data_IF_462947309886
#
_entry.id   IF_462947309886
#
_cell.length_a   1.000
_cell.length_b   1.000
_cell.length_c   1.000
_cell.angle_alpha   90.00
_cell.angle_beta   90.00
_cell.angle_gamma   90.00
#
_symmetry.space_group_name_H-M   'P 1'
#
loop_
_entity.id
_entity.type
_entity.pdbx_description
1 polymer ?
#
# COMPACT_ATOMS: atom_id res chain seq x y z
N UNK A 1 -7.30 2.90 28.49
CA UNK A 1 -6.19 2.25 27.72
C UNK A 1 -6.39 2.34 26.40
N UNK A 2 -5.35 3.31 25.84
CA UNK A 2 -5.36 3.77 24.76
C UNK A 2 -4.55 2.76 23.79
N UNK A 3 -5.15 1.65 22.94
CA UNK A 3 -4.21 0.90 21.84
C UNK A 3 -3.58 1.92 20.97
N UNK A 4 -2.18 2.77 21.37
CA UNK A 4 -2.08 2.83 19.49
C UNK A 4 -1.74 2.01 18.34
N UNK A 5 -2.98 1.75 17.84
CA UNK A 5 -2.41 1.23 16.49
C UNK A 5 -1.97 1.55 15.35
N UNK A 6 -0.07 1.29 15.84
CA UNK A 6 0.47 2.11 15.03
C UNK A 6 0.54 1.15 13.36
N UNK A 7 -0.09 1.33 12.88
CA UNK A 7 -0.23 0.88 11.39
C UNK A 7 1.40 0.26 11.00
N UNK A 8 1.60 -0.98 11.52
CA UNK A 8 2.56 -1.60 10.90
C UNK A 8 3.17 -1.21 9.66
N UNK A 9 4.63 -0.98 10.03
CA UNK A 9 5.69 -0.70 9.04
C UNK A 9 5.38 -1.81 7.52
N UNK A 10 5.43 -1.95 6.65
CA UNK A 10 5.40 -3.00 6.01
C UNK A 10 6.82 -3.93 6.49
N UNK A 11 5.59 -5.44 7.28
CA UNK A 11 6.22 -6.28 7.87
C UNK A 11 7.02 -7.14 6.29
N UNK A 12 8.31 -7.75 6.00
CA UNK A 12 9.00 -8.36 5.62
C UNK A 12 9.05 -9.72 6.44
N UNK A 13 8.68 -10.83 5.78
CA UNK A 13 8.54 -11.83 6.38
C UNK A 13 9.77 -13.11 5.78
N UNK A 14 10.71 -13.57 6.43
CA UNK A 14 11.52 -14.24 5.83
C UNK A 14 11.41 -15.58 6.74
N UNK A 15 11.32 -16.70 6.19
CA UNK A 15 11.95 -17.83 5.93
C UNK A 15 12.94 -18.92 6.50
N UNK A 16 13.01 -19.36 7.86
CA UNK A 16 14.56 -19.93 7.82
C UNK A 16 14.13 -21.20 8.19
N UNK A 17 14.44 -22.35 7.03
CA UNK A 17 14.31 -23.38 7.45
C UNK A 17 15.50 -24.60 7.02
N UNK A 18 15.56 -25.60 7.79
CA UNK A 18 16.39 -27.01 7.30
C UNK A 18 15.60 -27.70 5.97
N UNK A 19 14.34 -27.83 5.90
CA UNK A 19 13.87 -28.67 4.38
C UNK A 19 13.44 -27.36 3.38
N UNK A 20 14.25 -27.82 2.19
CA UNK A 20 13.60 -27.39 1.14
C UNK A 20 11.90 -27.53 0.52
N UNK A 21 11.58 -28.69 1.03
CA UNK A 21 10.07 -28.99 0.84
C UNK A 21 8.36 -28.02 1.02
N UNK A 22 9.35 -27.45 1.53
CA UNK A 22 7.91 -26.05 2.28
C UNK A 22 8.45 -24.73 1.93
N UNK A 23 8.84 -24.87 0.48
CA UNK A 23 9.39 -23.34 -0.46
C UNK A 23 8.42 -23.37 -0.93
N UNK A 24 7.59 -24.04 -1.66
CA UNK A 24 6.00 -23.64 -2.83
C UNK A 24 5.28 -23.07 -1.41
N UNK A 25 5.64 -23.64 0.33
CA UNK A 25 4.19 -22.75 1.44
C UNK A 25 4.82 -21.57 1.45
N UNK A 26 5.81 -21.09 1.44
CA UNK A 26 6.49 -19.77 1.57
C UNK A 26 5.79 -18.84 0.26
N UNK A 27 5.68 -19.61 -0.89
CA UNK A 27 5.31 -18.55 -1.72
C UNK A 27 4.02 -17.97 -1.31
N UNK A 28 2.66 -18.88 -1.09
CA UNK A 28 1.63 -18.71 -0.38
C UNK A 28 0.99 -17.70 1.03
N UNK A 29 2.32 -17.73 1.72
CA UNK A 29 2.42 -16.83 2.68
C UNK A 29 2.97 -14.98 2.11
N UNK A 30 3.10 -15.05 1.20
CA UNK A 30 3.76 -13.54 0.67
C UNK A 30 4.91 -13.68 1.29
N UNK A 31 5.95 -14.15 1.74
CA UNK A 31 7.21 -14.09 2.42
C UNK A 31 8.20 -13.59 1.34
N UNK A 32 8.84 -12.81 2.03
CA UNK A 32 9.84 -11.81 1.22
C UNK A 32 11.26 -12.61 0.82
N UNK A 33 11.80 -13.30 1.23
CA UNK A 33 12.67 -14.44 0.92
C UNK A 33 12.09 -15.85 1.86
N UNK A 34 13.68 -16.90 1.64
CA UNK A 34 13.37 -17.90 2.22
C UNK A 34 14.68 -18.10 2.41
N UNK A 35 15.25 -18.66 3.14
CA UNK A 35 16.78 -19.02 3.74
C UNK A 35 16.94 -20.20 4.35
N UNK A 36 17.96 -20.78 3.37
CA UNK A 36 18.27 -22.09 4.11
C UNK A 36 19.26 -22.54 4.97
N UNK A 37 19.09 -23.34 6.09
CA UNK A 37 20.24 -23.63 7.20
C UNK A 37 21.05 -24.53 6.53
N UNK A 38 22.09 -24.08 6.55
CA UNK A 38 22.79 -23.21 7.44
C UNK A 38 22.67 -21.99 7.03
N UNK A 39 22.89 -20.85 8.07
CA UNK A 39 22.80 -19.32 7.37
C UNK A 39 24.24 -18.45 7.73
N UNK A 40 24.33 -18.25 6.55
CA UNK A 40 26.03 -17.59 6.88
C UNK A 40 25.67 -16.17 7.18
N UNK A 41 26.70 -15.43 7.63
CA UNK A 41 26.81 -14.01 7.48
C UNK A 41 26.67 -12.90 5.97
N UNK A 42 26.90 -13.70 4.80
CA UNK A 42 26.94 -12.77 4.02
C UNK A 42 25.37 -13.32 3.68
N UNK A 43 25.04 -14.00 3.59
CA UNK A 43 23.44 -14.54 3.54
C UNK A 43 22.68 -13.57 4.67
N UNK A 44 22.62 -13.20 5.34
CA UNK A 44 22.10 -12.16 6.25
C UNK A 44 22.31 -10.51 5.41
N UNK A 45 23.59 -10.48 5.10
CA UNK A 45 24.04 -8.93 4.89
C UNK A 45 23.55 -9.08 3.84
N UNK A 46 23.02 -9.77 2.08
CA UNK A 46 22.56 -9.78 1.27
C UNK A 46 21.11 -9.53 1.49
N UNK A 47 20.75 -10.25 2.37
CA UNK A 47 19.29 -10.31 2.77
C UNK A 47 18.66 -8.77 3.05
N UNK A 48 19.54 -8.22 4.33
CA UNK A 48 19.81 -6.82 4.42
C UNK A 48 19.93 -5.59 3.58
N UNK A 49 20.60 -5.86 2.45
CA UNK A 49 21.20 -5.22 1.28
C UNK A 49 19.76 -5.16 0.00
N UNK A 50 19.04 -6.39 0.44
CA UNK A 50 17.71 -6.41 -0.48
C UNK A 50 16.58 -5.67 0.15
N UNK A 51 16.75 -6.00 0.91
CA UNK A 51 15.69 -5.14 2.15
C UNK A 51 15.87 -3.85 1.81
N UNK A 52 16.62 -3.09 2.20
CA UNK A 52 17.46 -1.91 2.50
C UNK A 52 17.05 -0.99 0.88
N UNK A 53 17.39 -1.82 -0.48
CA UNK A 53 16.88 -1.25 -1.35
C UNK A 53 15.34 -1.32 -2.31
N UNK A 54 14.79 -2.44 -0.91
CA UNK A 54 13.28 -2.36 -1.38
C UNK A 54 12.58 -1.39 -0.20
N UNK A 55 13.22 -0.49 0.52
CA UNK A 55 13.15 0.44 1.25
C UNK A 55 13.72 1.79 0.95
N UNK A 56 14.39 1.68 -0.09
CA UNK A 56 14.57 2.73 -0.73
C UNK A 56 13.44 3.09 -1.14
N UNK A 57 12.33 3.52 -0.90
CA UNK A 57 11.16 4.44 -1.57
C UNK A 57 12.23 5.60 -2.15
N UNK A 58 11.98 5.66 -3.18
CA UNK A 58 11.63 6.83 -4.49
C UNK A 58 11.26 7.92 -3.26
N UNK A 59 11.66 8.65 -2.72
CA UNK A 59 11.56 9.99 -1.86
C UNK A 59 9.92 10.58 -2.86
N UNK A 60 8.96 10.05 -2.54
CA UNK A 60 8.19 10.50 -3.36
C UNK A 60 7.66 11.95 -3.21
N UNK A 61 7.88 12.11 -3.87
CA UNK A 61 7.72 14.09 -3.93
C UNK A 61 5.99 14.32 -4.50
N UNK A 62 5.81 13.60 -4.99
CA UNK A 62 4.48 14.06 -5.53
C UNK A 62 3.90 13.98 -3.85
N UNK A 63 2.92 15.14 -4.18
CA UNK A 63 1.59 15.71 -3.11
C UNK A 63 0.56 16.38 -3.62
N UNK A 64 -0.39 16.04 -3.08
CA UNK A 64 -1.63 16.49 -3.24
C UNK A 64 -2.12 17.65 -2.24
N UNK A 65 -2.34 18.57 -2.81
CA UNK A 65 -2.30 20.19 -2.28
C UNK A 65 -3.77 20.30 -1.90
N UNK A 66 -4.19 20.13 -0.74
CA UNK A 66 -5.19 20.51 0.46
C UNK A 66 -5.18 22.17 0.93
N UNK A 67 -6.48 22.71 0.99
CA UNK A 67 -6.87 24.18 1.70
C UNK A 67 -7.41 23.96 3.16
N UNK A 68 -6.75 24.09 4.08
CA UNK A 68 -7.26 24.23 5.38
C UNK A 68 -6.83 25.81 6.22
N UNK A 69 -7.96 26.31 6.28
CA UNK A 69 -8.16 27.85 7.07
C UNK A 69 -7.57 28.89 5.68
N UNK A 70 -7.41 28.75 4.84
CA UNK A 70 -6.91 29.72 3.92
C UNK A 70 -5.05 29.58 3.44
N UNK A 71 -5.06 28.35 3.96
CA UNK A 71 -3.17 27.57 3.99
C UNK A 71 -3.48 26.23 3.16
N UNK A 72 -2.31 26.24 1.79
CA UNK A 72 -2.43 25.12 0.68
C UNK A 72 -1.11 24.28 1.93
N UNK A 73 -1.99 22.87 2.39
CA UNK A 73 -0.97 21.78 2.66
C UNK A 73 -0.64 21.16 1.97
N UNK A 74 0.46 20.50 1.80
CA UNK A 74 1.16 19.32 0.61
C UNK A 74 0.89 18.09 1.73
N UNK A 75 0.35 17.33 1.37
CA UNK A 75 0.05 15.93 1.83
C UNK A 75 0.84 15.39 0.47
N UNK A 76 2.01 13.90 1.04
CA UNK A 76 2.43 13.52 0.45
C UNK A 76 1.28 12.27 -0.53
N UNK A 77 2.01 11.38 -1.67
CA UNK A 77 0.90 10.84 -2.08
C UNK A 77 1.15 9.43 -1.08
N UNK A 78 2.63 9.25 -0.38
CA UNK A 78 2.78 8.30 -0.30
C UNK A 78 1.81 8.25 1.73
N UNK A 79 1.89 9.51 2.25
CA UNK A 79 1.24 9.55 3.31
C UNK A 79 -0.23 9.19 3.18
N UNK A 80 -0.95 9.20 2.25
CA UNK A 80 -2.25 8.92 1.81
C UNK A 80 -2.75 7.37 1.63
N UNK A 81 -3.74 7.30 2.70
CA UNK A 81 -4.11 5.82 2.96
C UNK A 81 -5.53 5.75 1.83
N UNK A 82 -6.14 6.88 2.36
CA UNK A 82 -7.44 6.77 1.36
C UNK A 82 -8.06 7.73 1.95
N UNK A 83 -9.19 8.13 0.76
CA UNK A 83 -10.11 9.52 1.20
C UNK A 83 -11.35 9.12 1.30
N UNK A 84 -12.41 9.55 2.05
CA UNK A 84 -14.08 9.69 2.22
C UNK A 84 -14.62 10.63 2.21
N UNK A 85 -15.44 10.93 1.37
CA UNK A 85 -16.16 12.15 1.36
C UNK A 85 -17.41 12.06 2.60
N UNK A 86 -17.58 13.12 2.79
CA UNK A 86 -18.76 13.51 3.97
C UNK A 86 -19.16 14.72 3.11
N UNK A 87 -20.25 14.64 2.75
CA UNK A 87 -21.24 15.73 2.27
C UNK A 87 -20.07 16.94 1.18
N UNK A 88 -19.72 17.76 1.71
CA UNK A 88 -19.01 18.52 0.92
C UNK A 88 -17.59 18.93 1.76
N UNK A 89 -17.07 17.87 2.28
CA UNK A 89 -15.72 17.44 2.80
C UNK A 89 -15.25 16.40 2.20
N UNK A 90 -13.74 16.36 2.64
CA UNK A 90 -13.24 15.27 1.99
C UNK A 90 -12.32 15.13 3.78
N UNK A 91 -12.41 13.40 3.84
CA UNK A 91 -11.54 13.30 4.74
C UNK A 91 -10.42 12.68 4.36
N UNK A 92 -9.15 12.64 5.21
CA UNK A 92 -7.91 12.49 4.16
C UNK A 92 -7.34 11.18 5.50
N UNK A 93 -7.25 9.84 5.28
CA UNK A 93 -7.05 9.08 6.15
C UNK A 93 -5.16 8.80 5.70
N UNK A 94 -4.30 9.37 6.41
CA UNK A 94 -2.61 9.03 6.25
C UNK A 94 -2.00 8.69 7.51
N UNK A 95 -0.95 9.71 7.41
CA UNK A 95 -0.13 9.78 8.73
C UNK A 95 -0.90 10.45 9.72
N UNK A 96 -1.19 11.87 8.87
CA UNK A 96 -2.28 12.58 9.72
C UNK A 96 -3.65 12.54 9.29
N UNK A 97 -4.51 12.97 9.76
CA UNK A 97 -5.80 12.99 9.55
C UNK A 97 -6.08 14.39 8.99
N UNK A 98 -6.79 15.02 7.87
CA UNK A 98 -7.04 16.09 7.38
C UNK A 98 -8.41 15.90 7.17
N UNK A 99 -9.27 17.30 7.45
CA UNK A 99 -10.29 17.25 6.51
C UNK A 99 -10.33 18.99 5.84
N UNK A 100 -10.90 18.61 4.61
CA UNK A 100 -10.98 19.73 4.02
C UNK A 100 -12.21 20.22 3.10
N UNK A 101 -12.80 21.53 2.45
CA UNK A 101 -13.82 21.84 2.17
C UNK A 101 -13.06 21.77 0.28
N UNK A 102 -13.58 20.38 -0.29
CA UNK A 102 -12.98 20.16 -1.89
C UNK A 102 -13.80 18.75 -2.11
N UNK A 103 -14.65 19.20 -3.82
CA UNK A 103 -15.52 18.40 -3.87
C UNK A 103 -14.77 16.79 -3.90
N UNK A 104 -15.26 15.78 -4.08
CA UNK A 104 -14.31 14.23 -3.83
C UNK A 104 -14.05 14.29 -5.31
N UNK A 105 -15.10 14.58 -6.44
CA UNK A 105 -14.50 14.48 -7.72
C UNK A 105 -13.48 15.15 -8.04
N UNK A 106 -12.74 16.61 -7.65
CA UNK A 106 -11.65 17.22 -8.23
C UNK A 106 -10.75 16.67 -7.31
N UNK A 107 -10.56 15.57 -5.98
CA UNK A 107 -9.27 15.34 -5.69
C UNK A 107 -9.49 13.71 -6.32
N UNK A 108 -10.55 12.97 -6.53
CA UNK A 108 -10.18 11.95 -7.54
C UNK A 108 -9.57 12.36 -8.86
N UNK A 109 -10.12 13.22 -9.75
CA UNK A 109 -9.63 13.52 -10.59
C UNK A 109 -7.85 13.85 -10.94
N UNK A 110 -7.32 14.23 -9.69
CA UNK A 110 -5.94 14.61 -9.67
C UNK A 110 -5.50 13.12 -9.02
N UNK A 111 -5.66 13.00 -8.11
CA UNK A 111 -5.17 11.41 -7.90
C UNK A 111 -5.31 9.94 -8.06
N UNK A 112 -5.82 10.02 -9.13
CA UNK A 112 -5.89 8.60 -9.97
C UNK A 112 -5.70 8.48 -11.42
N UNK A 113 -4.91 9.72 -11.54
CA UNK A 113 -3.47 9.97 -12.49
C UNK A 113 -2.39 9.15 -12.14
N UNK A 114 -2.44 9.16 -10.85
CA UNK A 114 -1.36 8.08 -9.91
C UNK A 114 -1.68 6.60 -10.30
N UNK A 115 -1.15 5.85 -10.54
CA UNK A 115 -1.78 3.76 -10.71
C UNK A 115 -1.82 3.41 -9.30
N UNK A 116 -1.50 4.28 -8.26
CA UNK A 116 -2.02 3.85 -6.45
C UNK A 116 -3.29 4.20 -6.10
N UNK A 117 -3.54 5.10 -7.28
CA UNK A 117 -5.05 5.56 -6.20
C UNK A 117 -6.21 4.97 -7.30
N UNK A 118 -7.36 4.52 -6.35
CA UNK A 118 -8.28 3.52 -7.08
C UNK A 118 -9.91 3.73 -6.26
N UNK A 119 -10.55 4.90 -7.64
CA UNK A 119 -11.70 4.82 -6.44
C UNK A 119 -13.03 3.72 -6.56
N UNK A 120 -13.31 3.06 -5.54
CA UNK A 120 -13.77 1.96 -5.52
C UNK A 120 -15.21 2.07 -5.26
N UNK A 121 -15.41 3.28 -4.85
CA UNK A 121 -17.35 3.69 -5.01
C UNK A 121 -17.18 5.13 -4.50
N UNK A 122 -18.71 5.38 -4.97
CA UNK A 122 -18.84 7.00 -4.81
C UNK A 122 -18.38 7.34 -3.52
N UNK A 123 -17.44 8.21 -3.66
CA UNK A 123 -16.59 9.05 -2.17
C UNK A 123 -15.44 8.40 -1.53
N UNK A 124 -14.88 7.26 -2.67
CA UNK A 124 -14.16 6.42 -1.45
C UNK A 124 -13.00 6.18 -2.61
N UNK A 125 -11.83 6.42 -2.41
CA UNK A 125 -10.76 6.70 -3.11
C UNK A 125 -9.50 6.22 -2.25
N UNK A 126 -9.25 4.44 -2.43
CA UNK A 126 -8.24 4.26 -1.66
C UNK A 126 -6.48 4.28 -2.24
N UNK A 127 -5.08 3.91 -1.72
CA UNK A 127 -4.12 4.03 -2.04
C UNK A 127 -4.11 2.51 -2.06
N UNK A 128 -3.33 1.74 -3.21
CA UNK A 128 -3.60 0.51 -3.17
C UNK A 128 -2.49 -0.30 -2.49
N UNK A 129 -1.16 0.84 -2.39
CA UNK A 129 0.04 0.54 -1.34
C UNK A 129 -0.61 -0.19 0.23
N UNK A 130 -1.88 0.96 0.34
CA UNK A 130 -2.03 0.10 1.71
C UNK A 130 -3.61 -0.85 1.66
N UNK A 131 -3.76 -1.67 1.07
CA UNK A 131 -4.41 -2.57 0.80
C UNK A 131 -3.94 -3.83 1.72
N UNK A 132 -4.54 -3.95 2.36
CA UNK A 132 -4.07 -5.20 2.97
C UNK A 132 -4.74 -6.27 2.93
N UNK A 133 -6.14 -6.38 2.46
CA UNK A 133 -6.94 -7.76 1.86
C UNK A 133 -8.09 -7.02 1.08
N UNK A 134 -8.32 -7.91 -0.32
CA UNK A 134 -9.27 -7.28 -0.77
C UNK A 134 -9.60 -8.59 -1.53
N UNK A 135 -11.17 -9.07 -0.99
CA UNK A 135 -11.80 -10.01 -1.38
C UNK A 135 -13.40 -9.52 -1.25
N UNK A 136 -14.17 -10.38 -2.61
CA UNK A 136 -15.66 -10.92 -2.50
C UNK A 136 -16.55 -9.86 -2.57
N UNK A 137 -15.66 -8.23 -2.88
CA UNK A 137 -16.45 -6.92 -3.17
C UNK A 137 -16.09 -6.62 -1.52
N UNK A 138 -15.12 -6.92 -1.01
CA UNK A 138 -14.84 -6.28 0.19
C UNK A 138 -13.16 -5.54 -0.63
N UNK A 139 -12.61 -4.61 0.62
CA UNK A 139 -11.20 -3.68 0.74
C UNK A 139 -11.33 -4.09 2.35
N UNK A 140 -10.29 -4.35 2.77
CA UNK A 140 -9.68 -3.94 4.08
C UNK A 140 -8.22 -3.06 3.99
N UNK A 141 -8.24 -1.94 4.64
CA UNK A 141 -7.05 -0.98 4.73
C UNK A 141 -6.08 -1.99 5.53
N UNK A 142 -4.60 -1.35 5.51
CA UNK A 142 -3.22 -1.77 6.86
C UNK A 142 -4.17 -1.28 8.18
N UNK A 143 -4.95 -0.31 8.32
CA UNK A 143 -5.29 0.35 9.55
C UNK A 143 -6.91 -0.28 10.32
N UNK A 144 -6.98 -1.59 9.38
CA UNK A 144 -8.07 -2.57 9.67
C UNK A 144 -9.48 -2.09 9.00
N UNK A 145 -9.43 -0.43 8.66
CA UNK A 145 -10.83 -0.24 7.72
C UNK A 145 -10.99 -0.79 6.63
N UNK A 146 -12.53 -1.40 6.73
CA UNK A 146 -13.26 -2.21 5.64
C UNK A 146 -13.72 -1.34 4.93
N UNK A 147 -13.81 -1.51 3.53
CA UNK A 147 -15.07 -0.92 2.66
C UNK A 147 -15.73 -2.13 1.66
N UNK A 148 -17.05 -1.94 1.88
CA UNK A 148 -17.65 -2.73 0.69
C UNK A 148 -17.53 -2.33 -0.66
N UNK A 149 -17.46 -2.87 -1.81
CA UNK A 149 -17.27 -2.71 -3.17
C UNK A 149 -18.68 -2.82 -3.43
N UNK A 150 -19.22 -2.44 -4.14
CA UNK A 150 -19.98 -2.72 -5.53
C UNK A 150 -20.26 -3.39 -6.30
N UNK A 151 -21.01 -4.47 -5.99
CA UNK A 151 -20.93 -6.33 -7.07
C UNK A 151 -20.22 -5.71 -8.46
N UNK A 152 -21.03 -4.71 -8.93
CA UNK A 152 -20.73 -4.48 -10.62
C UNK A 152 -19.09 -4.13 -10.73
N UNK A 153 -18.43 -3.97 -10.32
CA UNK A 153 -17.54 -2.73 -10.25
C UNK A 153 -16.29 -3.80 -9.43
N UNK A 154 -16.22 -4.79 -8.71
CA UNK A 154 -15.83 -6.32 -7.71
C UNK A 154 -14.51 -6.36 -8.73
N UNK A 155 -15.04 -6.94 -9.90
CA UNK A 155 -14.32 -7.97 -10.86
C UNK A 155 -12.97 -6.63 -11.07
N UNK A 156 -13.58 -5.74 -11.62
CA UNK A 156 -12.72 -4.88 -11.96
C UNK A 156 -11.65 -3.94 -11.43
N UNK A 157 -12.07 -3.54 -10.02
CA UNK A 157 -11.47 -3.05 -9.09
C UNK A 157 -10.46 -4.38 -8.42
N UNK A 158 -10.49 -5.79 -8.44
CA UNK A 158 -10.06 -6.77 -7.91
C UNK A 158 -8.89 -7.09 -9.10
N UNK A 159 -9.42 -6.51 -10.44
CA UNK A 159 -8.20 -6.58 -10.98
C UNK A 159 -7.09 -5.61 -11.22
N UNK A 160 -7.71 -4.65 -11.39
CA UNK A 160 -6.35 -3.40 -10.78
C UNK A 160 -5.92 -3.54 -9.89
N UNK A 161 -6.01 -4.39 -8.38
CA UNK A 161 -5.18 -4.88 -7.21
C UNK A 161 -4.67 -5.39 -7.39
N UNK A 162 -4.85 -6.17 -8.14
CA UNK A 162 -3.90 -7.33 -8.68
C UNK A 162 -3.00 -7.43 -9.54
N UNK A 163 -3.00 -6.43 -10.65
CA UNK A 163 -2.19 -5.67 -11.92
C UNK A 163 -1.55 -4.96 -10.82
N UNK A 164 -1.46 -4.12 -9.95
CA UNK A 164 -0.76 -3.00 -9.11
C UNK A 164 0.00 -3.54 -8.19
N UNK A 165 -0.22 -4.72 -7.79
CA UNK A 165 0.58 -5.52 -6.93
C UNK A 165 1.73 -6.58 -7.73
N UNK A 166 1.84 -6.96 -8.78
CA UNK A 166 2.44 -7.77 -9.87
C UNK A 166 3.53 -6.91 -10.52
N UNK A 167 2.73 -5.41 -10.72
CA UNK A 167 4.11 -4.40 -10.87
C UNK A 167 4.97 -4.25 -9.79
N UNK A 168 4.28 -3.90 -8.77
CA UNK A 168 5.91 -3.51 -7.89
C UNK A 168 6.96 -4.70 -7.12
N UNK A 169 6.12 -5.73 -7.28
CA UNK A 169 6.84 -7.25 -7.64
C UNK A 169 7.71 -7.12 -8.65
N UNK A 170 7.44 -6.88 -10.07
CA UNK A 170 8.22 -7.21 -11.18
C UNK A 170 9.62 -5.31 -10.96
N UNK A 171 9.15 -4.71 -10.58
CA UNK A 171 10.02 -3.04 -10.42
C UNK A 171 10.94 -3.41 -9.00
N UNK A 172 10.27 -4.35 -8.16
CA UNK A 172 11.48 -4.55 -7.22
C UNK A 172 12.78 -5.61 -7.78
N UNK A 173 12.14 -6.34 -8.24
CA UNK A 173 13.27 -7.93 -8.89
C UNK A 173 14.11 -7.09 -10.16
N UNK A 174 13.50 -5.80 -10.65
CA UNK A 174 14.59 -5.21 -12.01
C UNK A 174 15.59 -4.65 -11.34
N UNK A 175 15.29 -4.09 -10.25
CA UNK A 175 16.00 -3.01 -9.45
C UNK A 175 17.37 -3.74 -8.79
N UNK A 176 16.87 -5.09 -8.44
CA UNK A 176 17.72 -6.37 -7.82
C UNK A 176 18.74 -6.78 -8.77
N UNK A 177 18.65 -6.64 -10.23
CA UNK A 177 19.06 -7.74 -10.94
C UNK A 177 20.23 -7.02 -11.96
N UNK A 178 20.90 -5.94 -11.74
CA UNK A 178 22.04 -5.10 -12.50
C UNK A 178 23.21 -5.10 -11.14
N UNK A 179 24.06 -6.21 -11.07
CA UNK A 179 25.57 -6.18 -10.88
C UNK A 179 25.81 -7.44 -10.90
#
# INVERSE_FOLDING_TARGET
VTGVQTCALPISIVFLTSSPEHRADAFRVHAFDYLEKPVTGEMIARLFDELAITQEEETDTQAFSISIDRKQIPVLYSDIRYITSDSNYLQIQGRDVFRCRMPFREAASILTQDERFLTINRGILINLDYVQHMENASCTMCDSTTFSIHRKNAAAITQAYISHQFKRRTKALTKGGLS
#
